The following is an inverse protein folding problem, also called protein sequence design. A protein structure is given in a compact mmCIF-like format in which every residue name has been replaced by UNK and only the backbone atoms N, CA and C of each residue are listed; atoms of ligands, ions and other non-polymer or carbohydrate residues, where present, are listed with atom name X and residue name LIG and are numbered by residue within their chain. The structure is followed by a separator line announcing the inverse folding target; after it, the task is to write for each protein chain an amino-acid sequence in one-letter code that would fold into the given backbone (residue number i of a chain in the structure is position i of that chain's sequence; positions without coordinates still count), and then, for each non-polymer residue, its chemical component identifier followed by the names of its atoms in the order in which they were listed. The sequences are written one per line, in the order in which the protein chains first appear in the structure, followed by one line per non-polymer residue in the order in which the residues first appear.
data_IF_230713004538
#
_entry.id   IF_230713004538
#
_cell.length_a   1.000
_cell.length_b   1.000
_cell.length_c   1.000
_cell.angle_alpha   90.00
_cell.angle_beta   90.00
_cell.angle_gamma   90.00
#
_symmetry.space_group_name_H-M   'P 1'
#
loop_
_entity.id
_entity.type
_entity.pdbx_description
1 polymer ?
#
# COMPACT_ATOMS: atom_id res chain seq x y z
N UNK A 1 -5.96 -18.16 -1.08
CA UNK A 1 -4.90 -18.03 -0.83
C UNK A 1 -5.64 -17.99 0.85
N UNK A 2 -4.46 -19.15 2.20
CA UNK A 2 -5.05 -19.29 3.34
C UNK A 2 -4.71 -18.06 3.81
N UNK A 3 -5.68 -17.86 5.04
CA UNK A 3 -5.59 -16.71 5.97
C UNK A 3 -6.20 -16.55 7.22
N UNK A 4 -6.19 -16.12 8.27
CA UNK A 4 -6.91 -16.28 9.44
C UNK A 4 -7.10 -14.73 9.77
N UNK A 5 -8.36 -14.69 10.50
CA UNK A 5 -9.01 -13.52 10.48
C UNK A 5 -9.30 -13.48 12.38
N UNK A 6 -8.77 -12.27 13.21
CA UNK A 6 -9.20 -12.18 14.22
C UNK A 6 -10.36 -11.07 14.32
N UNK A 7 -11.49 -10.79 14.32
CA UNK A 7 -12.37 -9.49 14.97
C UNK A 7 -12.10 -9.27 16.78
N UNK A 8 -11.95 -8.25 16.83
CA UNK A 8 -11.66 -7.24 17.51
C UNK A 8 -13.31 -6.18 18.09
N UNK A 9 -14.32 -6.35 18.89
CA UNK A 9 -15.11 -5.82 18.95
C UNK A 9 -15.09 -3.94 19.69
N UNK A 10 -15.55 -3.23 18.91
CA UNK A 10 -15.73 -1.60 19.28
C UNK A 10 -17.08 -1.24 19.79
N UNK A 11 -17.06 -1.16 21.42
CA UNK A 11 -17.99 -0.57 21.88
C UNK A 11 -18.05 0.54 21.71
N UNK A 12 -18.13 1.53 20.56
CA UNK A 12 -18.41 3.04 20.71
C UNK A 12 -20.05 2.86 20.06
N UNK A 13 -20.92 3.33 20.64
CA UNK A 13 -22.32 3.65 19.95
C UNK A 13 -22.08 4.78 19.28
N UNK A 14 -21.28 6.00 19.42
CA UNK A 14 -21.06 7.52 18.40
C UNK A 14 -20.61 6.99 17.36
N UNK A 15 -19.94 6.21 16.96
CA UNK A 15 -19.31 5.75 15.55
C UNK A 15 -19.87 4.87 14.91
N UNK A 16 -19.59 4.98 13.38
CA UNK A 16 -20.04 3.60 12.56
C UNK A 16 -19.03 2.50 12.76
N UNK A 17 -18.40 2.02 12.88
CA UNK A 17 -17.08 1.29 13.57
C UNK A 17 -18.11 0.60 14.43
N UNK A 18 -18.08 -0.48 14.29
CA UNK A 18 -18.58 -2.10 15.01
C UNK A 18 -17.19 -2.83 15.65
N UNK A 19 -16.42 -3.23 14.63
CA UNK A 19 -15.45 -4.34 14.81
C UNK A 19 -13.84 -3.94 14.46
N UNK A 20 -12.91 -4.12 14.10
CA UNK A 20 -11.68 -4.32 13.65
C UNK A 20 -11.55 -5.82 13.35
N UNK A 21 -11.05 -6.10 12.37
CA UNK A 21 -10.36 -7.16 11.83
C UNK A 21 -9.00 -6.86 11.90
N UNK A 22 -8.51 -8.07 11.91
CA UNK A 22 -7.04 -8.53 12.17
C UNK A 22 -7.15 -9.75 10.56
N UNK A 23 -6.51 -9.39 9.37
CA UNK A 23 -5.89 -10.65 8.91
C UNK A 23 -4.57 -11.17 8.64
N UNK A 24 -4.07 -12.23 8.65
CA UNK A 24 -3.10 -12.83 8.18
C UNK A 24 -2.98 -13.34 7.59
N UNK A 25 -2.35 -13.59 6.25
CA UNK A 25 -2.12 -14.48 5.35
C UNK A 25 -0.71 -15.22 5.15
N UNK A 26 -1.33 -16.37 5.23
CA UNK A 26 -0.35 -17.70 5.83
C UNK A 26 0.00 -17.48 7.47
N UNK A 27 0.56 -17.42 7.56
CA UNK A 27 1.62 -17.09 8.53
C UNK A 27 2.70 -16.05 9.18
N UNK A 28 2.77 -15.45 7.64
CA UNK A 28 3.97 -14.30 7.52
C UNK A 28 3.74 -13.12 7.17
N UNK A 29 2.32 -12.82 7.22
CA UNK A 29 1.97 -11.24 6.64
C UNK A 29 0.76 -11.00 7.03
N UNK A 30 0.82 -9.94 7.87
CA UNK A 30 -0.43 -8.94 9.20
C UNK A 30 -0.75 -7.75 9.10
N UNK A 31 -2.30 -7.58 8.32
CA UNK A 31 -2.85 -6.55 8.07
C UNK A 31 -3.78 -6.56 8.79
N UNK A 32 -3.33 -4.73 9.57
CA UNK A 32 -4.65 -4.48 10.86
C UNK A 32 -5.48 -3.33 10.07
N UNK A 33 -6.35 -3.21 10.92
CA UNK A 33 -7.52 -1.87 10.78
C UNK A 33 -8.29 -2.04 9.76
N UNK A 34 -8.59 -3.20 9.29
CA UNK A 34 -9.65 -3.62 8.10
C UNK A 34 -10.86 -3.43 9.61
N UNK A 35 -12.16 -2.69 9.11
CA UNK A 35 -12.86 -2.00 9.84
C UNK A 35 -14.31 -2.30 9.41
N UNK A 36 -15.05 -2.78 10.76
CA UNK A 36 -16.36 -3.25 10.03
C UNK A 36 -17.56 -2.14 10.33
N UNK A 37 -18.16 -1.51 9.70
CA UNK A 37 -18.55 -0.53 9.74
C UNK A 37 -20.41 -0.78 9.40
N UNK A 38 -21.24 -0.14 10.74
CA UNK A 38 -22.67 -0.02 10.15
C UNK A 38 -23.01 1.17 9.06
N UNK A 39 -23.53 0.62 8.03
CA UNK A 39 -24.19 1.38 6.87
C UNK A 39 -25.90 1.68 6.79
N UNK A 40 -26.29 2.59 5.49
CA UNK A 40 -27.94 2.10 6.07
C UNK A 40 -28.58 1.07 5.31
N UNK A 41 -27.83 0.07 4.51
CA UNK A 41 -28.12 -1.23 3.75
C UNK A 41 -27.17 -1.99 4.78
N UNK A 42 -27.05 -1.71 6.19
CA UNK A 42 -26.37 -2.76 6.57
C UNK A 42 -24.84 -2.91 6.98
N UNK A 43 -24.51 -3.68 7.59
CA UNK A 43 -23.13 -3.90 7.79
C UNK A 43 -22.18 -4.16 6.26
N UNK A 44 -21.27 -3.45 6.83
CA UNK A 44 -19.97 -3.44 5.54
C UNK A 44 -18.42 -3.39 6.02
N UNK A 45 -17.45 -4.17 5.14
CA UNK A 45 -15.91 -4.33 5.43
C UNK A 45 -15.27 -2.69 4.79
N UNK A 46 -14.32 -2.18 5.42
CA UNK A 46 -13.90 -1.17 5.28
C UNK A 46 -12.42 -1.54 5.35
N UNK A 47 -11.08 -1.31 4.00
CA UNK A 47 -10.11 -1.68 4.26
C UNK A 47 -9.06 -0.27 5.06
N UNK A 48 -8.16 -0.56 4.85
CA UNK A 48 -7.41 0.62 6.08
C UNK A 48 -7.09 1.34 4.80
N UNK A 49 -7.22 3.28 5.27
CA UNK A 49 -7.11 3.91 4.22
C UNK A 49 -6.51 4.72 4.96
N UNK A 50 -5.87 6.03 3.44
CA UNK A 50 -5.19 6.96 3.93
C UNK A 50 -5.86 7.90 3.18
N UNK A 51 -6.25 9.05 4.11
CA UNK A 51 -6.63 10.86 3.64
C UNK A 51 -5.17 11.57 2.19
N UNK A 52 -5.72 11.39 0.99
CA UNK A 52 -4.94 11.67 0.22
C UNK A 52 -5.13 13.93 -0.28
N UNK A 53 -3.91 14.20 -0.92
CA UNK A 53 -4.69 15.76 -1.08
C UNK A 53 -5.45 16.19 -1.78
N UNK A 54 -5.79 15.05 -2.90
CA UNK A 54 -6.69 15.38 -3.95
C UNK A 54 -8.09 15.21 -3.59
N UNK A 55 -8.66 16.20 -4.09
CA UNK A 55 -10.60 16.15 -3.73
C UNK A 55 -11.18 15.51 -4.87
N UNK A 56 -12.39 14.94 -4.80
CA UNK A 56 -13.21 14.86 -6.27
C UNK A 56 -13.53 16.39 -6.57
N UNK A 57 -14.78 15.95 -7.41
CA UNK A 57 -15.94 16.84 -8.49
C UNK A 57 -16.34 17.56 -7.36
N UNK A 58 -17.27 17.09 -6.41
CA UNK A 58 -17.95 17.71 -5.09
C UNK A 58 -16.82 18.32 -4.05
N UNK A 59 -15.45 18.79 -4.20
CA UNK A 59 -14.67 18.63 -3.11
C UNK A 59 -14.44 18.01 -1.67
N UNK A 60 -14.89 17.15 -1.88
CA UNK A 60 -14.91 16.25 -1.06
C UNK A 60 -13.38 15.54 -0.96
N UNK A 61 -12.75 15.22 0.35
CA UNK A 61 -11.36 14.62 0.44
C UNK A 61 -11.38 13.31 -0.16
N UNK A 62 -10.42 12.75 -1.00
CA UNK A 62 -10.28 11.23 -1.67
C UNK A 62 -9.51 10.65 -0.66
N UNK A 63 -9.77 9.18 -0.43
CA UNK A 63 -9.23 8.39 0.11
C UNK A 63 -8.35 7.01 -0.77
N UNK A 64 -7.72 6.60 -0.26
CA UNK A 64 -7.12 5.87 -0.79
C UNK A 64 -6.67 4.43 -0.30
N UNK A 65 -6.84 3.44 -0.27
CA UNK A 65 -6.69 1.98 0.30
C UNK A 65 -4.93 1.95 0.60
N UNK A 66 -4.31 1.54 1.95
CA UNK A 66 -2.84 1.42 2.10
C UNK A 66 -3.25 -0.06 1.95
N UNK A 67 -3.74 -0.90 1.74
CA UNK A 67 -4.40 -2.45 0.98
C UNK A 67 -5.90 -2.92 0.87
N UNK A 68 -5.62 -3.52 -0.39
CA UNK A 68 -6.77 -3.74 -0.61
C UNK A 68 -7.23 -5.07 -1.45
N UNK A 69 -8.04 -6.19 -1.48
CA UNK A 69 -8.47 -7.50 -2.42
C UNK A 69 -7.86 -6.71 -3.76
N UNK A 70 -7.45 -7.42 -4.95
CA UNK A 70 -6.98 -7.24 -6.11
C UNK A 70 -8.43 -7.81 -6.84
N UNK A 71 -8.65 -8.96 -6.69
CA UNK A 71 -9.61 -9.65 -7.74
C UNK A 71 -11.10 -9.91 -6.75
N UNK A 72 -12.06 -9.64 -7.88
CA UNK A 72 -13.28 -9.92 -6.94
C UNK A 72 -13.49 -11.22 -6.53
N UNK A 73 -13.35 -12.18 -6.95
CA UNK A 73 -13.31 -13.53 -5.78
C UNK A 73 -12.80 -13.65 -4.77
N UNK A 74 -11.62 -13.37 -4.40
CA UNK A 74 -10.85 -12.84 -3.61
C UNK A 74 -11.47 -11.55 -2.25
N UNK A 75 -11.80 -10.77 -2.92
CA UNK A 75 -12.93 -9.69 -2.18
C UNK A 75 -13.66 -10.33 -1.80
N UNK A 76 -14.92 -10.94 -2.72
CA UNK A 76 -16.30 -11.17 -2.01
C UNK A 76 -15.99 -12.55 -0.79
N UNK A 77 -14.82 -13.43 -0.90
CA UNK A 77 -14.39 -14.55 0.10
C UNK A 77 -14.33 -13.75 1.13
N UNK A 78 -13.04 -12.86 1.89
CA UNK A 78 -12.68 -11.93 2.76
C UNK A 78 -13.94 -11.03 3.04
N UNK A 79 -13.99 -10.50 2.38
CA UNK A 79 -15.49 -9.70 2.67
C UNK A 79 -16.64 -10.06 3.28
N UNK A 80 -17.05 -11.52 2.73
CA UNK A 80 -17.90 -12.77 3.31
C UNK A 80 -17.94 -12.74 4.99
N UNK A 81 -16.52 -13.66 4.52
CA UNK A 81 -15.88 -14.40 5.89
C UNK A 81 -15.46 -13.63 7.00
N UNK A 82 -15.15 -12.18 6.99
CA UNK A 82 -15.55 -11.10 8.28
C UNK A 82 -16.62 -10.75 8.73
N UNK A 83 -17.76 -10.80 7.56
CA UNK A 83 -19.14 -10.42 7.82
C UNK A 83 -19.70 -11.11 9.13
N UNK A 84 -19.48 -12.40 8.11
CA UNK A 84 -19.84 -14.22 9.02
C UNK A 84 -19.54 -14.00 10.50
N UNK A 85 -18.09 -13.59 10.66
CA UNK A 85 -17.32 -13.91 11.66
C UNK A 85 -17.98 -12.40 12.64
N UNK A 86 -18.15 -11.40 12.07
CA UNK A 86 -18.53 -10.37 12.53
C UNK A 86 -20.34 -10.66 13.36
N UNK A 87 -21.09 -11.61 12.45
CA UNK A 87 -22.84 -12.31 12.59
C UNK A 87 -22.47 -12.61 13.86
N UNK A 88 -21.25 -13.61 13.88
CA UNK A 88 -21.27 -14.61 14.98
C UNK A 88 -20.49 -14.21 16.18
N UNK A 89 -19.76 -12.92 16.23
CA UNK A 89 -19.74 -11.95 17.32
C UNK A 89 -20.92 -11.58 18.00
N UNK A 90 -21.60 -10.69 16.88
CA UNK A 90 -22.91 -10.68 17.52
C UNK A 90 -23.90 -11.43 18.37
N UNK A 91 -24.01 -12.48 17.53
CA UNK A 91 -24.77 -13.67 18.32
C UNK A 91 -23.98 -14.52 19.39
N UNK A 92 -22.94 -14.86 19.84
CA UNK A 92 -22.22 -15.14 20.90
C UNK A 92 -22.30 -14.03 21.86
N UNK A 93 -22.27 -12.51 21.48
CA UNK A 93 -21.81 -11.58 22.42
C UNK A 93 -20.15 -11.19 22.89
N UNK A 94 -19.37 -12.22 21.81
CA UNK A 94 -18.09 -12.17 22.41
C UNK A 94 -17.59 -11.04 22.32
N UNK A 95 -16.40 -10.52 22.75
CA UNK A 95 -15.67 -9.62 22.77
C UNK A 95 -14.61 -9.66 21.34
N UNK A 96 -13.86 -10.82 21.41
CA UNK A 96 -13.60 -11.68 20.19
C UNK A 96 -13.27 -12.66 19.68
N UNK A 97 -13.44 -13.12 18.10
CA UNK A 97 -13.89 -14.29 17.47
C UNK A 97 -12.57 -14.52 16.71
N UNK A 98 -12.17 -15.70 16.23
CA UNK A 98 -11.27 -15.98 15.43
C UNK A 98 -11.64 -17.24 14.56
N UNK A 99 -11.43 -16.69 13.07
CA UNK A 99 -11.11 -17.90 12.52
C UNK A 99 -9.68 -18.06 11.80
N UNK A 100 -9.17 -19.36 12.47
CA UNK A 100 -7.76 -19.85 11.90
C UNK A 100 -7.97 -20.40 9.91
N UNK A 101 -6.50 -20.52 10.07
CA UNK A 101 -6.58 -20.91 8.67
C UNK A 101 -5.99 -22.50 8.62
N UNK A 102 -6.57 -23.30 8.07
CA UNK A 102 -6.43 -25.06 8.01
C UNK A 102 -4.84 -25.35 7.94
N UNK A 103 -4.36 -24.83 6.62
CA UNK A 103 -2.90 -25.03 6.55
C UNK A 103 -2.29 -23.85 6.08
N UNK A 104 -1.66 -22.94 7.11
CA UNK A 104 -0.97 -21.38 6.38
C UNK A 104 0.06 -22.20 5.71
N UNK A 105 -0.09 -21.46 4.42
CA UNK A 105 1.26 -21.59 3.90
C UNK A 105 1.65 -20.15 3.35
N UNK A 106 3.04 -20.23 3.27
CA UNK A 106 3.61 -18.47 3.29
C UNK A 106 2.81 -18.22 1.32
N UNK A 107 2.67 -16.58 1.66
CA UNK A 107 2.24 -16.37 0.67
C UNK A 107 3.52 -15.50 -0.66
N UNK A 108 3.47 -16.76 -1.99
CA UNK A 108 3.94 -15.51 -3.15
C UNK A 108 3.75 -14.22 -3.19
N UNK A 109 4.61 -13.95 -3.46
CA UNK A 109 4.74 -12.03 -3.77
C UNK A 109 5.26 -11.40 -4.84
N UNK A 110 5.00 -10.54 -5.49
CA UNK A 110 5.70 -9.64 -6.29
C UNK A 110 5.70 -8.75 -6.15
N UNK A 111 6.89 -7.46 -6.62
CA UNK A 111 7.32 -6.34 -5.99
C UNK A 111 7.25 -5.38 -6.90
N UNK A 112 6.66 -3.98 -6.62
CA UNK A 112 7.09 -2.97 -7.94
C UNK A 112 7.59 -1.97 -7.36
N UNK A 113 8.52 -1.37 -7.73
CA UNK A 113 8.85 0.01 -7.30
C UNK A 113 8.95 1.41 -8.18
N UNK A 114 8.89 2.51 -7.34
CA UNK A 114 8.62 3.58 -8.43
C UNK A 114 9.65 4.64 -7.56
N UNK A 115 11.03 4.73 -8.51
CA UNK A 115 12.35 5.67 -7.81
C UNK A 115 11.56 6.81 -8.13
N UNK A 116 11.63 7.95 -6.49
CA UNK A 116 11.65 8.98 -6.55
C UNK A 116 12.07 9.76 -5.42
N UNK A 117 12.67 10.82 -5.24
CA UNK A 117 13.29 11.87 -4.56
C UNK A 117 12.09 13.02 -4.07
N UNK A 118 12.25 13.21 -3.14
CA UNK A 118 11.13 13.68 -2.61
C UNK A 118 11.65 15.02 -1.49
N UNK A 119 11.69 16.52 -1.84
CA UNK A 119 12.11 17.78 -0.99
C UNK A 119 12.14 17.26 0.34
N UNK A 120 13.39 17.64 1.08
CA UNK A 120 12.28 17.44 2.67
C UNK A 120 12.65 16.27 3.29
N UNK A 121 12.63 15.08 2.89
CA UNK A 121 12.37 13.47 2.87
C UNK A 121 13.17 12.83 2.54
N UNK A 122 14.24 11.78 3.53
CA UNK A 122 14.74 10.79 3.43
C UNK A 122 14.18 9.84 2.26
N UNK A 123 12.91 9.39 1.92
CA UNK A 123 11.94 9.10 0.93
C UNK A 123 12.61 8.80 -0.42
N UNK A 124 13.39 7.66 -1.21
CA UNK A 124 13.93 7.51 -2.33
C UNK A 124 13.32 6.41 -2.69
N UNK A 125 12.13 5.90 -2.92
CA UNK A 125 11.38 5.09 -3.83
C UNK A 125 9.97 4.83 -3.05
N UNK A 126 9.01 4.66 -3.64
CA UNK A 126 7.50 3.92 -3.43
C UNK A 126 7.24 2.27 -4.18
N UNK A 127 7.21 1.26 -3.56
CA UNK A 127 7.16 -0.16 -3.58
C UNK A 127 5.70 -0.53 -3.46
N UNK A 128 5.00 -1.00 -4.29
CA UNK A 128 3.95 -1.86 -3.88
C UNK A 128 3.96 -3.23 -4.09
N UNK A 129 3.58 -4.16 -3.10
CA UNK A 129 3.33 -5.34 -2.99
C UNK A 129 2.27 -5.96 -3.53
N UNK A 130 2.55 -7.26 -4.24
CA UNK A 130 1.41 -7.96 -4.27
C UNK A 130 1.44 -9.21 -4.02
N UNK A 131 0.42 -9.71 -3.08
CA UNK A 131 0.25 -11.41 -2.45
C UNK A 131 -0.29 -12.03 -3.17
N UNK A 132 -0.09 -13.13 -3.48
CA UNK A 132 -0.42 -14.29 -4.09
C UNK A 132 -1.62 -13.64 -5.43
N UNK A 133 -1.18 -12.55 -6.61
CA UNK A 133 -1.93 -11.53 -7.12
C UNK A 133 -3.45 -11.25 -7.14
N UNK A 134 -3.58 -11.84 -5.57
CA UNK A 134 -4.73 -11.23 -4.58
C UNK A 134 -5.54 -10.28 -3.74
N UNK A 135 -4.01 -9.70 -3.14
CA UNK A 135 -4.24 -8.98 -2.63
C UNK A 135 -2.87 -7.77 -2.36
N UNK A 136 -3.17 -6.51 -2.70
CA UNK A 136 -2.05 -5.60 -3.30
C UNK A 136 -1.78 -4.93 -1.82
N UNK A 137 -0.75 -4.47 -1.15
CA UNK A 137 -0.20 -3.87 -0.24
C UNK A 137 0.71 -2.08 -0.74
N UNK A 138 -0.16 -1.25 -1.07
CA UNK A 138 0.76 0.02 -1.62
C UNK A 138 1.52 1.09 -0.44
N UNK A 139 1.73 1.56 -0.76
CA UNK A 139 2.85 2.68 0.02
C UNK A 139 4.08 2.59 0.88
N UNK A 140 4.35 1.30 0.51
CA UNK A 140 5.84 0.90 1.36
C UNK A 140 7.26 1.95 1.02
N UNK A 141 7.44 2.55 1.71
CA UNK A 141 8.38 3.20 1.59
C UNK A 141 9.89 2.72 1.04
N UNK A 142 10.77 3.35 0.66
CA UNK A 142 12.27 3.05 0.41
C UNK A 142 12.89 4.39 0.97
N UNK A 143 13.91 4.09 2.11
CA UNK A 143 13.74 5.35 2.77
C UNK A 143 15.18 5.16 2.70
N UNK A 144 16.18 6.39 2.36
CA UNK A 144 17.60 6.54 2.88
C UNK A 144 17.86 7.11 4.05
N UNK A 145 18.45 5.85 5.43
CA UNK A 145 18.62 6.30 6.30
C UNK A 145 20.47 6.11 6.39
N UNK A 146 20.98 7.02 7.46
CA UNK A 146 22.47 6.86 7.91
C UNK A 146 23.28 5.86 8.04
N UNK A 147 22.05 4.66 7.89
CA UNK A 147 22.97 3.10 7.79
C UNK A 147 22.80 2.95 6.77
N UNK A 148 22.07 3.18 5.68
CA UNK A 148 21.94 2.60 4.59
C UNK A 148 20.65 2.92 3.84
N UNK A 149 20.05 2.22 2.82
CA UNK A 149 18.38 2.10 2.76
C UNK A 149 18.10 1.12 3.21
N UNK A 150 16.63 1.50 3.73
CA UNK A 150 15.59 1.06 4.40
C UNK A 150 14.45 0.95 3.87
N UNK A 151 13.21 -0.40 4.03
CA UNK A 151 12.20 -0.24 3.65
C UNK A 151 11.13 -0.27 5.15
N UNK A 152 10.41 1.12 4.67
CA UNK A 152 9.58 1.15 5.93
C UNK A 152 7.82 0.81 5.15
N UNK A 153 7.24 0.08 6.21
CA UNK A 153 5.91 -0.24 6.10
C UNK A 153 5.03 0.87 5.81
N UNK A 154 3.58 0.67 5.57
CA UNK A 154 2.47 1.68 5.80
C UNK A 154 1.90 1.79 6.96
N UNK A 155 2.40 2.98 7.79
CA UNK A 155 1.89 3.13 8.99
C UNK A 155 1.09 4.11 9.43
N UNK A 156 0.52 4.33 10.58
CA UNK A 156 -0.85 5.46 11.03
C UNK A 156 -0.13 6.00 12.61
N UNK A 157 -0.35 7.38 12.89
CA UNK A 157 0.25 7.97 13.85
C UNK A 157 -0.86 7.39 14.91
N UNK A 158 -0.68 6.70 16.05
CA UNK A 158 -1.26 6.37 17.27
C UNK A 158 -0.64 6.68 18.32
N UNK A 159 -1.43 8.72 18.44
CA UNK A 159 -0.99 9.77 19.48
C UNK A 159 0.59 9.94 19.16
N UNK A 160 1.67 9.52 20.32
CA UNK A 160 2.68 9.80 19.89
C UNK A 160 3.62 8.70 19.35
N UNK A 161 3.11 7.45 19.42
CA UNK A 161 3.67 6.42 18.32
C UNK A 161 3.15 5.93 16.87
N UNK A 162 4.19 5.41 15.81
CA UNK A 162 3.49 5.11 14.53
C UNK A 162 3.60 3.12 14.82
N UNK A 163 2.19 2.94 14.29
CA UNK A 163 1.96 1.45 14.25
C UNK A 163 2.04 1.10 12.88
N UNK A 164 2.61 0.16 12.20
CA UNK A 164 2.78 -0.25 10.77
C UNK A 164 1.36 -1.05 11.21
N UNK A 165 0.08 -0.68 9.47
CA UNK A 165 -0.87 -1.39 8.91
C UNK A 165 -0.66 -2.50 8.59
N UNK A 166 0.44 -2.83 7.87
CA UNK A 166 1.37 -3.97 6.80
C UNK A 166 2.20 -4.49 7.36
N UNK A 167 2.44 -6.02 8.13
CA UNK A 167 3.78 -5.82 8.67
C UNK A 167 3.87 -7.59 7.94
N UNK A 168 5.29 -7.87 7.83
CA UNK A 168 5.78 -9.06 7.97
C UNK A 168 5.83 -9.46 9.60
N UNK A 169 5.58 -11.02 9.72
CA UNK A 169 5.82 -11.36 10.97
C UNK A 169 6.63 -12.12 11.25
N UNK A 170 7.32 -12.99 10.34
CA UNK A 170 7.88 -13.76 10.81
C UNK A 170 9.48 -13.03 9.87
N UNK A 171 10.60 -12.98 10.90
CA UNK A 171 12.01 -12.91 10.47
C UNK A 171 12.35 -13.28 9.08
N UNK A 172 12.17 -14.44 8.67
CA UNK A 172 12.68 -14.76 7.40
C UNK A 172 11.68 -13.74 6.39
N UNK A 173 10.31 -14.24 6.06
CA UNK A 173 9.41 -13.28 5.55
C UNK A 173 9.92 -11.74 5.35
N UNK A 174 10.09 -11.35 6.39
CA UNK A 174 10.78 -10.11 6.17
C UNK A 174 11.92 -9.33 5.61
N UNK A 175 12.73 -10.06 5.73
CA UNK A 175 14.52 -10.62 5.17
C UNK A 175 13.87 -10.64 3.53
N UNK A 176 13.03 -11.28 3.04
CA UNK A 176 12.74 -11.93 1.60
C UNK A 176 11.77 -10.60 1.20
N UNK A 177 10.93 -10.20 1.65
CA UNK A 177 10.40 -8.96 1.24
C UNK A 177 11.02 -7.67 1.57
N UNK A 178 11.90 -7.20 2.30
CA UNK A 178 12.95 -5.96 2.47
C UNK A 178 13.96 -6.09 1.20
N UNK A 179 14.69 -7.42 0.58
CA UNK A 179 15.62 -7.75 -0.40
C UNK A 179 15.06 -7.50 -1.38
N UNK A 180 13.80 -8.26 -1.54
CA UNK A 180 12.87 -7.93 -2.90
C UNK A 180 12.85 -6.91 -3.66
N UNK A 181 12.65 -5.42 -2.45
CA UNK A 181 11.95 -4.19 -2.35
C UNK A 181 13.75 -3.51 -2.93
N UNK A 182 14.25 -3.45 -2.19
CA UNK A 182 15.95 -2.90 -2.27
C UNK A 182 16.34 -2.99 -3.72
N UNK A 183 16.20 -4.54 -3.93
CA UNK A 183 17.05 -4.90 -5.35
C UNK A 183 16.27 -4.54 -6.45
N UNK A 184 14.66 -4.60 -6.43
CA UNK A 184 13.74 -3.88 -7.34
C UNK A 184 13.88 -2.41 -7.53
N UNK A 185 14.20 -1.96 -6.37
CA UNK A 185 14.82 -0.48 -6.68
C UNK A 185 15.80 0.01 -7.16
N UNK A 186 16.74 -0.77 -6.97
CA UNK A 186 18.54 -0.65 -7.59
C UNK A 186 18.64 -0.75 -9.11
N UNK A 187 17.36 -2.19 -9.34
CA UNK A 187 16.57 -2.30 -11.00
C UNK A 187 16.36 -1.03 -11.28
N UNK A 188 15.36 -0.27 -10.59
CA UNK A 188 14.68 -0.02 -11.50
C UNK A 188 15.31 2.05 -11.26
N UNK A 189 16.52 1.92 -10.30
CA UNK A 189 17.05 3.36 -10.62
C UNK A 189 18.24 3.37 -11.67
N UNK A 190 18.74 2.12 -11.77
CA UNK A 190 19.46 1.98 -12.98
C UNK A 190 19.27 1.90 -14.28
N UNK A 191 17.82 1.61 -14.65
CA UNK A 191 16.92 1.41 -15.65
C UNK A 191 16.96 3.05 -16.13
N UNK A 192 16.37 3.82 -15.14
CA UNK A 192 16.10 5.61 -15.24
C UNK A 192 17.25 6.03 -15.57
N UNK A 193 18.14 5.87 -14.85
CA UNK A 193 19.61 6.45 -15.27
C UNK A 193 19.68 6.01 -16.59
N UNK A 194 20.08 4.64 -17.32
CA UNK A 194 20.21 4.31 -18.69
C UNK A 194 19.35 4.93 -19.55
N UNK A 195 18.01 4.85 -19.53
CA UNK A 195 16.66 5.66 -20.35
C UNK A 195 17.26 6.80 -20.42
N UNK A 196 17.06 7.85 -19.58
CA UNK A 196 18.08 9.04 -19.20
C UNK A 196 18.97 9.12 -19.69
N UNK A 197 20.22 8.42 -20.23
CA UNK A 197 21.35 8.73 -20.92
C UNK A 197 21.36 8.64 -22.26
N UNK A 198 19.80 7.95 -22.58
CA UNK A 198 19.79 6.90 -24.00
C UNK A 198 19.44 7.97 -24.93
N UNK A 199 17.83 9.23 -23.85
CA UNK A 199 17.54 10.05 -24.36
C UNK A 199 18.10 11.16 -24.56
N UNK A 200 19.23 11.87 -23.57
CA UNK A 200 20.15 12.77 -23.90
C UNK A 200 21.33 12.03 -25.15
N UNK A 201 21.82 10.93 -25.33
CA UNK A 201 22.40 10.73 -26.40
C UNK A 201 21.54 10.95 -28.08
N UNK A 202 20.48 10.41 -27.99
CA UNK A 202 19.62 10.98 -28.87
C UNK A 202 19.48 12.42 -29.08
N UNK A 203 19.01 13.27 -28.37
CA UNK A 203 18.96 14.33 -28.31
C UNK A 203 20.16 15.52 -28.67
N UNK A 204 21.76 14.70 -28.41
CA UNK A 204 22.39 15.09 -29.26
C UNK A 204 22.82 14.70 -30.30
N UNK A 205 22.92 13.82 -30.80
CA UNK A 205 22.75 13.32 -32.22
C UNK A 205 21.46 13.92 -33.75
N UNK A 206 20.81 14.43 -32.77
CA UNK A 206 19.38 15.08 -33.77
C UNK A 206 19.96 16.72 -34.14
N UNK A 207 20.58 16.74 -32.77
CA UNK A 207 21.70 18.23 -32.96
C UNK A 207 22.97 18.45 -34.29
N UNK A 208 23.41 17.38 -34.46
CA UNK A 208 24.59 17.46 -35.79
C UNK A 208 24.02 17.02 -37.33
N UNK A 209 22.73 17.54 -37.53
CA UNK A 209 22.59 17.38 -38.82
C UNK A 209 21.10 18.50 -39.03
N UNK A 210 21.22 19.89 -38.02
CA UNK A 210 21.14 21.02 -38.85
C UNK A 210 19.26 21.50 -38.64
N UNK A 211 19.73 22.28 -37.69
CA UNK A 211 17.87 23.09 -37.31
C UNK A 211 17.01 22.68 -36.15
N UNK A 212 17.00 23.68 -35.45
CA UNK A 212 15.80 24.75 -35.59
C UNK A 212 16.34 25.79 -35.22
N UNK A 213 16.28 27.17 -35.76
CA UNK A 213 16.51 28.32 -34.95
C UNK A 213 16.12 28.68 -33.74
N UNK A 214 16.58 29.29 -32.95
CA UNK A 214 15.51 30.34 -32.31
C UNK A 214 15.41 31.17 -33.06
N UNK A 215 13.90 31.77 -33.32
CA UNK A 215 13.34 33.07 -33.64
C UNK A 215 14.24 34.25 -32.75
N UNK A 216 14.70 34.41 -33.23
CA UNK A 216 15.64 36.00 -32.32
C UNK A 216 14.39 36.81 -33.59
N UNK A 217 13.03 37.35 -33.46
CA UNK A 217 12.61 38.38 -33.14
C UNK A 217 12.79 39.50 -31.77
N UNK A 218 13.52 40.62 -32.95
CA UNK A 218 13.89 41.61 -31.96
C UNK A 218 12.21 42.10 -31.56
N UNK A 219 12.10 42.46 -30.03
CA UNK A 219 10.76 43.35 -29.96
C UNK A 219 11.00 44.54 -30.38
N UNK A 220 9.89 44.75 -31.39
CA UNK A 220 9.99 46.36 -31.46
C UNK A 220 9.58 47.30 -30.35
N UNK A 221 10.23 47.78 -30.05
CA UNK A 221 10.61 48.60 -29.09
C UNK A 221 8.95 50.02 -28.90
N UNK A 222 8.47 50.27 -27.71
CA UNK A 222 7.49 50.89 -27.85
C UNK A 222 7.90 51.87 -26.47
#
# INVERSE_FOLDING_TARGET
MEYSIQLNAVNNPEKSVRAFATVVFGDSFKVTNVAVLEGSKGNFVSMPSFRTKERDEYNNPVYKDVCNPITKEFREELYGDILKLYEEMEQTGQAEVKMEADEPDEPEFTVRVTPFEREGSNMVGLANIVLNDSFAVGNVSVVQGKNGMFVAMPSYKAGSKYRDVCFPITKEFREKVNNAVLETYQQAKEQAMQEGQERASQQMQTDDRGFMKASGEPLPFR
#
